data_IF_376559068489
#
_entry.id   IF_376559068489
#
_cell.length_a   1.000
_cell.length_b   1.000
_cell.length_c   1.000
_cell.angle_alpha   90.00
_cell.angle_beta   90.00
_cell.angle_gamma   90.00
#
_symmetry.space_group_name_H-M   'P 1'
#
loop_
_entity.id
_entity.type
_entity.pdbx_description
1 polymer ?
#
# COMPACT_ATOMS: atom_id res chain seq x y z
N UNK A 1 -13.52 -6.90 16.70
CA UNK A 1 -13.54 -6.34 17.84
C UNK A 1 -14.65 -7.68 18.75
N UNK A 2 -13.84 -8.24 19.54
CA UNK A 2 -14.38 -9.10 20.63
C UNK A 2 -14.94 -8.50 21.83
N UNK A 3 -16.29 -8.83 22.47
CA UNK A 3 -16.65 -8.81 23.47
C UNK A 3 -15.96 -10.00 24.80
N UNK A 4 -14.80 -9.19 25.55
CA UNK A 4 -14.58 -10.18 26.77
C UNK A 4 -15.32 -11.07 27.33
N UNK A 5 -15.40 -12.80 27.68
CA UNK A 5 -16.46 -12.97 27.75
C UNK A 5 -16.87 -12.99 29.12
N UNK A 6 -18.20 -12.22 29.33
CA UNK A 6 -18.73 -12.27 30.22
C UNK A 6 -18.74 -10.52 31.17
N UNK A 7 -17.91 -9.45 30.21
CA UNK A 7 -17.95 -8.37 30.19
C UNK A 7 -18.82 -7.51 29.43
N UNK A 8 -18.75 -6.20 29.88
CA UNK A 8 -19.24 -5.30 28.56
C UNK A 8 -18.04 -4.72 27.68
N UNK A 9 -16.92 -5.08 28.26
CA UNK A 9 -15.55 -4.77 27.39
C UNK A 9 -15.03 -4.87 25.72
N UNK A 10 -14.96 -3.95 25.42
CA UNK A 10 -14.60 -4.35 23.97
C UNK A 10 -12.69 -4.61 23.74
N UNK A 11 -12.74 -5.79 23.22
CA UNK A 11 -11.46 -6.16 23.25
C UNK A 11 -10.03 -5.97 21.92
N UNK A 12 -9.19 -4.90 21.95
CA UNK A 12 -8.47 -4.20 21.38
C UNK A 12 -7.04 -5.06 21.01
N UNK A 13 -7.02 -6.02 21.38
CA UNK A 13 -6.32 -6.99 21.89
C UNK A 13 -4.91 -6.80 23.18
N UNK A 14 -4.61 -5.35 22.98
CA UNK A 14 -3.40 -5.12 24.14
C UNK A 14 -4.10 -4.06 25.37
N UNK A 15 -5.51 -3.42 25.02
CA UNK A 15 -5.99 -3.09 26.00
C UNK A 15 -7.58 -2.98 25.79
N UNK A 16 -8.08 -3.00 26.87
CA UNK A 16 -9.97 -3.34 27.06
C UNK A 16 -10.76 -2.10 27.01
N UNK A 17 -11.39 -1.72 26.25
CA UNK A 17 -11.98 -0.53 26.06
C UNK A 17 -13.56 -0.42 26.82
N UNK A 18 -13.43 0.28 28.07
CA UNK A 18 -15.30 0.47 28.31
C UNK A 18 -15.62 1.25 27.50
N UNK A 19 -16.94 0.89 27.20
CA UNK A 19 -17.88 1.25 26.07
C UNK A 19 -18.82 2.78 26.88
N UNK A 20 -18.90 2.16 28.54
CA UNK A 20 -20.24 2.96 29.29
C UNK A 20 -19.35 4.14 29.60
N UNK A 21 -17.69 4.26 30.07
CA UNK A 21 -17.00 5.95 30.35
C UNK A 21 -16.54 6.33 29.02
N UNK A 22 -16.41 5.07 28.24
CA UNK A 22 -15.35 5.89 26.77
C UNK A 22 -13.89 5.82 27.04
N UNK A 23 -13.67 4.86 27.71
CA UNK A 23 -11.96 5.15 27.71
C UNK A 23 -11.46 3.55 28.22
N UNK A 24 -9.94 3.66 27.58
CA UNK A 24 -9.20 2.38 28.04
C UNK A 24 -9.44 1.96 29.29
N UNK A 25 -9.56 0.71 30.11
CA UNK A 25 -9.47 0.36 31.47
C UNK A 25 -8.19 0.01 31.87
N UNK A 26 -7.07 -0.21 30.87
CA UNK A 26 -5.28 0.02 31.23
C UNK A 26 -4.89 0.78 31.06
N UNK A 27 -4.15 1.64 31.64
CA UNK A 27 -2.72 2.65 31.25
C UNK A 27 -2.26 2.71 29.97
N UNK A 28 -1.91 3.36 29.36
CA UNK A 28 -1.32 3.66 28.05
C UNK A 28 0.30 3.34 28.10
N UNK A 29 1.08 2.31 27.33
CA UNK A 29 2.28 1.85 27.83
C UNK A 29 2.97 3.37 27.12
N UNK A 30 2.42 4.31 26.14
CA UNK A 30 2.81 5.69 26.09
C UNK A 30 2.34 6.70 26.55
N UNK A 31 1.76 6.87 27.93
CA UNK A 31 1.43 7.59 28.57
C UNK A 31 2.24 9.02 28.70
N UNK A 32 3.76 8.40 28.61
CA UNK A 32 4.35 9.42 29.21
C UNK A 32 5.15 10.30 27.79
N UNK A 33 4.36 9.78 26.39
CA UNK A 33 4.54 10.42 25.46
C UNK A 33 3.71 11.88 25.21
N UNK A 34 2.31 11.48 25.74
CA UNK A 34 1.41 12.25 25.88
C UNK A 34 0.67 12.94 27.17
N UNK A 35 1.61 13.93 27.40
CA UNK A 35 1.46 14.49 28.79
C UNK A 35 0.25 15.45 29.13
N UNK A 36 -0.25 15.64 27.67
CA UNK A 36 -1.71 16.50 27.57
C UNK A 36 -2.57 15.48 27.90
N UNK A 37 -2.50 14.42 27.42
CA UNK A 37 -3.61 13.69 27.75
C UNK A 37 -3.67 12.89 29.07
N UNK A 38 -4.73 12.08 29.14
CA UNK A 38 -4.95 11.03 30.61
C UNK A 38 -4.62 9.73 29.94
N UNK A 39 -3.85 9.05 30.46
CA UNK A 39 -3.42 7.69 30.57
C UNK A 39 -4.62 6.73 29.93
N UNK A 40 -5.71 6.73 30.36
CA UNK A 40 -7.03 6.13 29.87
C UNK A 40 -7.75 6.31 28.76
N UNK A 41 -7.15 7.83 27.75
CA UNK A 41 -7.76 8.30 26.86
C UNK A 41 -8.19 7.54 25.47
N UNK A 42 -9.02 7.13 25.14
CA UNK A 42 -9.32 6.51 23.63
C UNK A 42 -8.98 7.78 22.84
N UNK A 43 -8.82 7.08 21.75
CA UNK A 43 -8.07 7.97 20.16
C UNK A 43 -8.33 9.64 20.65
N UNK A 44 -7.61 10.08 21.96
CA UNK A 44 -7.16 11.32 22.49
C UNK A 44 -8.18 12.03 22.56
N UNK A 45 -9.19 11.61 23.27
CA UNK A 45 -10.80 12.13 23.59
C UNK A 45 -11.59 12.56 22.21
N UNK A 46 -11.22 11.81 20.86
CA UNK A 46 -11.89 12.35 19.87
C UNK A 46 -12.24 11.29 19.20
N UNK A 47 -13.00 10.08 19.27
CA UNK A 47 -13.37 8.84 18.85
C UNK A 47 -13.86 9.37 17.32
N UNK A 48 -14.21 10.44 16.56
CA UNK A 48 -15.42 10.81 15.38
C UNK A 48 -13.94 10.87 14.54
N UNK A 49 -12.94 11.34 14.77
CA UNK A 49 -11.58 11.50 14.13
C UNK A 49 -10.29 10.66 14.01
N UNK A 50 -10.53 9.71 15.22
CA UNK A 50 -9.34 9.02 15.44
C UNK A 50 -9.83 8.16 15.66
N UNK A 51 -9.32 6.77 14.95
CA UNK A 51 -9.17 5.51 15.42
C UNK A 51 -7.96 5.08 15.92
N UNK A 52 -8.60 4.52 17.02
CA UNK A 52 -7.47 3.49 17.84
C UNK A 52 -7.15 2.52 16.62
N UNK A 53 -5.97 2.57 16.19
CA UNK A 53 -5.43 1.19 15.25
C UNK A 53 -4.76 0.06 16.04
N UNK A 54 -4.82 -1.37 15.62
CA UNK A 54 -4.35 -2.54 16.56
C UNK A 54 -2.73 -2.66 15.60
N UNK A 55 -2.32 -1.85 15.39
CA UNK A 55 -0.93 -1.47 15.48
C UNK A 55 -0.56 -1.57 13.50
N UNK A 56 -1.36 -1.50 12.53
CA UNK A 56 -0.79 -2.38 11.35
C UNK A 56 -1.39 -1.11 10.02
N UNK A 57 -1.06 -0.66 9.26
CA UNK A 57 -1.03 0.12 8.37
C UNK A 57 -0.64 -0.91 6.99
N UNK A 58 -1.56 -0.49 5.81
CA UNK A 58 -1.52 -1.11 4.30
C UNK A 58 -2.20 0.22 3.63
N UNK A 59 -1.03 0.78 2.73
CA UNK A 59 -1.06 2.01 1.66
C UNK A 59 -1.23 1.28 0.47
N UNK A 60 -2.57 1.49 -0.07
CA UNK A 60 -2.85 1.57 -1.34
C UNK A 60 -2.82 2.40 -2.00
N UNK A 61 -1.75 2.49 -3.25
CA UNK A 61 -1.72 3.29 -4.52
C UNK A 61 -1.87 2.78 -5.36
N UNK A 62 -3.13 3.56 -5.67
CA UNK A 62 -3.33 3.69 -7.41
C UNK A 62 -2.98 3.66 -8.86
N UNK A 63 -2.84 2.91 -9.67
CA UNK A 63 -2.99 3.27 -10.60
C UNK A 63 -3.48 4.48 -11.83
N UNK A 64 -3.35 4.67 -13.02
CA UNK A 64 -3.83 5.39 -13.76
C UNK A 64 -5.84 5.30 -14.03
N UNK A 65 -6.39 5.80 -14.37
CA UNK A 65 -8.28 6.03 -14.25
C UNK A 65 -8.50 7.03 -14.99
N UNK A 66 -9.66 6.32 -15.85
CA UNK A 66 -10.50 7.07 -16.52
C UNK A 66 -11.24 8.16 -16.07
N UNK A 67 -12.04 8.19 -14.76
CA UNK A 67 -13.23 8.97 -14.46
C UNK A 67 -12.13 9.37 -13.03
N UNK A 68 -13.03 11.17 -12.97
CA UNK A 68 -12.32 11.69 -11.36
C UNK A 68 -12.58 10.74 -10.48
N UNK A 69 -13.41 9.85 -10.25
CA UNK A 69 -14.13 9.33 -9.19
C UNK A 69 -13.08 8.13 -8.60
N UNK A 70 -11.67 7.59 -9.15
CA UNK A 70 -11.41 6.22 -8.75
C UNK A 70 -10.20 6.88 -8.01
N UNK A 71 -9.41 7.86 -7.68
CA UNK A 71 -8.48 8.53 -7.80
C UNK A 71 -7.82 7.97 -6.12
N UNK A 72 -7.52 7.85 -5.62
CA UNK A 72 -7.02 8.00 -4.23
C UNK A 72 -7.54 7.78 -3.29
N UNK A 73 -8.89 6.30 -3.89
CA UNK A 73 -10.05 6.35 -2.83
C UNK A 73 -10.14 4.00 -3.43
N UNK A 74 -10.92 3.88 -2.13
CA UNK A 74 -11.54 2.55 -2.03
C UNK A 74 -12.23 2.20 -3.87
N UNK A 75 -12.88 3.09 -4.48
CA UNK A 75 -13.59 2.30 -5.22
C UNK A 75 -12.45 2.30 -6.71
N UNK A 76 -11.40 2.48 -6.74
CA UNK A 76 -10.37 2.00 -7.43
C UNK A 76 -10.19 0.67 -7.52
N UNK A 77 -10.17 -0.04 -6.66
CA UNK A 77 -9.79 -1.33 -6.58
C UNK A 77 -10.88 -2.26 -6.85
N UNK A 78 -11.81 -2.35 -6.69
CA UNK A 78 -13.23 -2.91 -7.20
C UNK A 78 -13.53 -4.36 -6.24
N UNK A 79 -13.23 -4.29 -4.57
CA UNK A 79 -12.90 -4.99 -4.01
C UNK A 79 -11.32 -6.22 -3.84
N UNK A 80 -10.59 -5.62 -4.50
CA UNK A 80 -9.29 -6.55 -4.22
C UNK A 80 -8.56 -6.14 -3.11
N UNK A 81 -8.42 -4.78 -2.81
CA UNK A 81 -8.26 -4.39 -1.18
C UNK A 81 -9.09 -4.72 0.06
N UNK A 82 -9.94 -5.08 0.04
CA UNK A 82 -11.11 -5.74 1.04
C UNK A 82 -10.13 -7.29 0.91
N UNK A 83 -10.12 -8.12 -0.17
CA UNK A 83 -9.28 -9.63 -0.67
C UNK A 83 -7.91 -9.29 0.19
N UNK A 84 -7.10 -8.83 0.06
CA UNK A 84 -5.95 -8.18 0.08
C UNK A 84 -6.07 -8.16 1.96
N UNK A 85 -6.71 -7.07 2.59
CA UNK A 85 -6.79 -6.62 3.84
C UNK A 85 -7.13 -8.38 4.20
N UNK A 86 -8.19 -8.34 3.91
CA UNK A 86 -8.79 -9.86 4.71
C UNK A 86 -7.53 -10.75 4.65
N UNK A 87 -6.39 -10.95 3.54
CA UNK A 87 -5.45 -11.64 3.39
C UNK A 87 -4.25 -11.70 4.69
N UNK A 88 -3.64 -10.99 4.67
CA UNK A 88 -3.05 -9.78 5.69
C UNK A 88 -3.83 -10.20 6.95
N UNK A 89 -4.59 -9.43 7.65
CA UNK A 89 -5.42 -9.64 8.33
C UNK A 89 -5.42 -8.03 9.48
N UNK A 90 -5.18 -7.19 8.50
CA UNK A 90 -4.98 -5.83 8.35
C UNK A 90 -6.19 -5.08 8.18
N UNK A 91 -7.15 -4.21 9.12
CA UNK A 91 -8.30 -3.76 8.90
C UNK A 91 -7.71 -2.09 8.59
N UNK A 92 -6.16 -1.92 8.85
CA UNK A 92 -6.36 -0.07 8.93
C UNK A 92 -5.98 -0.01 7.15
N UNK A 93 -6.35 0.85 6.30
CA UNK A 93 -5.85 1.38 5.13
C UNK A 93 -5.97 2.96 4.69
N UNK A 94 -5.29 3.23 4.55
CA UNK A 94 -4.74 4.37 3.47
C UNK A 94 -4.82 4.48 1.93
N UNK A 95 -5.39 5.24 0.83
CA UNK A 95 -5.38 5.40 -0.35
C UNK A 95 -4.80 6.64 -0.89
N UNK A 96 -4.11 6.08 -1.89
CA UNK A 96 -3.14 7.46 -2.54
C UNK A 96 -3.40 6.94 -3.57
N UNK A 97 -3.26 8.42 -4.70
CA UNK A 97 -3.77 8.70 -5.75
C UNK A 97 -2.08 8.17 -6.36
N UNK A 98 -1.81 7.29 -7.20
CA UNK A 98 -0.30 7.02 -7.87
C UNK A 98 -0.70 7.92 -9.18
N UNK A 99 -1.60 7.92 -9.42
CA UNK A 99 -1.55 8.47 -11.23
C UNK A 99 -1.03 10.12 -11.05
N UNK A 100 -1.20 10.60 -10.35
CA UNK A 100 -0.99 11.97 -10.01
C UNK A 100 -2.05 12.81 -11.11
N UNK A 101 -2.98 12.67 -10.70
CA UNK A 101 -4.59 13.32 -11.12
C UNK A 101 -4.99 12.48 -12.55
N UNK A 102 -5.06 11.38 -12.70
CA UNK A 102 -5.62 10.53 -13.73
C UNK A 102 -5.39 10.67 -15.03
N UNK A 103 -6.39 11.40 -15.94
CA UNK A 103 -6.46 11.65 -17.09
C UNK A 103 -6.07 12.78 -17.68
N UNK A 104 -5.56 14.12 -16.65
CA UNK A 104 -5.37 15.33 -16.70
C UNK A 104 -3.62 14.71 -16.41
N UNK A 105 -3.11 13.96 -16.02
CA UNK A 105 -1.81 13.83 -15.09
C UNK A 105 -0.97 12.82 -17.03
N UNK A 106 -2.06 12.15 -17.74
CA UNK A 106 -1.60 11.22 -18.64
C UNK A 106 -1.45 12.32 -19.50
N UNK A 107 -1.96 13.41 -20.32
CA UNK A 107 -2.45 14.07 -20.82
C UNK A 107 -1.01 15.34 -20.44
N UNK A 108 -1.06 15.83 -19.58
CA UNK A 108 0.62 16.44 -19.28
C UNK A 108 1.92 15.62 -19.51
N UNK A 109 2.04 14.35 -19.63
CA UNK A 109 3.18 13.98 -19.42
C UNK A 109 3.30 13.57 -21.34
N UNK A 110 2.49 13.14 -21.83
CA UNK A 110 2.51 13.02 -23.66
C UNK A 110 2.28 14.07 -23.91
N UNK A 111 1.88 15.58 -23.13
CA UNK A 111 2.28 16.94 -24.26
C UNK A 111 3.53 17.34 -24.13
N UNK A 112 4.06 17.03 -23.11
CA UNK A 112 5.26 17.43 -22.90
C UNK A 112 6.47 16.52 -23.38
N UNK A 113 6.21 15.00 -23.76
CA UNK A 113 7.32 14.38 -24.29
C UNK A 113 6.82 13.81 -25.81
N UNK A 114 5.44 13.79 -25.63
CA UNK A 114 5.10 12.64 -27.03
C UNK A 114 4.07 13.08 -27.83
N UNK A 115 3.82 13.16 -28.70
CA UNK A 115 2.14 14.13 -29.24
C UNK A 115 1.47 13.31 -29.50
N UNK A 116 0.36 13.97 -29.25
CA UNK A 116 -1.61 13.05 -29.28
C UNK A 116 -1.64 11.62 -30.21
N UNK A 117 -0.91 12.05 -31.37
CA UNK A 117 -1.03 10.97 -31.97
C UNK A 117 -0.78 9.27 -31.53
N UNK A 118 -0.15 9.22 -30.66
CA UNK A 118 0.68 7.81 -30.16
C UNK A 118 0.19 7.37 -28.72
N UNK A 119 -0.54 8.03 -28.36
CA UNK A 119 -1.42 7.75 -27.01
C UNK A 119 -1.80 6.45 -27.08
N UNK A 120 -2.12 5.57 -27.81
CA UNK A 120 -2.44 4.54 -28.16
C UNK A 120 -1.30 3.40 -28.27
N UNK A 121 -0.38 3.99 -28.91
CA UNK A 121 1.18 3.42 -28.84
C UNK A 121 1.88 3.80 -27.35
N UNK A 122 1.93 4.93 -26.73
CA UNK A 122 2.76 5.23 -25.43
C UNK A 122 1.93 3.99 -24.19
N UNK A 123 0.75 4.33 -24.28
CA UNK A 123 0.16 2.96 -23.38
C UNK A 123 0.99 1.47 -23.91
N UNK A 124 1.14 1.38 -24.87
CA UNK A 124 1.97 -0.08 -25.26
C UNK A 124 3.60 0.09 -24.94
N UNK A 125 4.12 1.25 -24.94
CA UNK A 125 5.66 1.36 -25.07
C UNK A 125 5.91 1.07 -23.70
N UNK A 126 6.62 -0.02 -23.21
CA UNK A 126 7.67 -1.10 -22.31
C UNK A 126 8.74 -0.40 -21.73
N UNK A 127 9.47 0.25 -22.83
CA UNK A 127 10.85 0.62 -23.17
C UNK A 127 10.56 2.48 -22.87
N UNK A 128 9.98 3.21 -22.56
CA UNK A 128 10.09 4.79 -22.55
C UNK A 128 9.93 4.87 -20.99
N UNK A 129 11.08 5.01 -20.34
CA UNK A 129 10.82 5.35 -18.96
C UNK A 129 10.60 6.92 -18.31
N UNK A 130 9.96 7.57 -19.01
CA UNK A 130 9.83 9.10 -18.84
C UNK A 130 8.67 9.18 -17.98
N UNK A 131 7.44 8.43 -17.48
CA UNK A 131 6.98 8.78 -16.30
C UNK A 131 7.13 8.21 -15.02
N UNK A 132 8.07 7.40 -15.03
CA UNK A 132 8.90 6.92 -14.00
C UNK A 132 9.56 7.87 -12.57
N UNK A 133 9.77 8.79 -13.33
CA UNK A 133 10.73 9.90 -12.72
C UNK A 133 9.92 10.78 -12.16
N UNK A 134 8.70 11.28 -12.69
CA UNK A 134 7.76 12.00 -12.44
C UNK A 134 6.84 11.50 -11.04
N UNK A 135 6.30 10.15 -11.61
CA UNK A 135 5.50 9.71 -10.53
C UNK A 135 6.58 9.14 -9.31
N UNK A 136 7.45 9.28 -9.40
CA UNK A 136 9.08 9.05 -8.38
C UNK A 136 9.09 10.11 -7.51
N UNK A 137 8.84 11.15 -8.23
CA UNK A 137 8.98 13.01 -7.68
C UNK A 137 7.28 13.34 -7.14
N UNK A 138 6.72 12.89 -7.58
CA UNK A 138 5.01 13.12 -6.82
C UNK A 138 4.83 12.13 -5.48
N UNK A 139 5.24 11.26 -5.86
CA UNK A 139 5.20 9.84 -4.57
C UNK A 139 6.02 10.66 -3.25
N UNK A 140 7.20 11.08 -3.93
CA UNK A 140 8.20 11.50 -2.29
C UNK A 140 8.00 12.91 -2.11
N UNK A 141 7.29 13.96 -2.66
CA UNK A 141 6.56 14.72 -2.33
C UNK A 141 5.02 14.59 -1.29
N UNK A 142 4.54 13.74 -1.58
CA UNK A 142 3.49 13.33 -0.82
C UNK A 142 3.51 12.32 -0.04
N UNK A 143 4.45 11.52 0.14
CA UNK A 143 5.35 10.73 1.50
C UNK A 143 6.30 11.40 2.28
N UNK A 144 6.83 12.35 1.80
CA UNK A 144 7.07 13.69 2.83
C UNK A 144 5.93 14.54 3.43
N UNK A 145 4.95 15.32 2.42
CA UNK A 145 3.59 15.96 3.00
C UNK A 145 2.88 15.37 4.20
N UNK A 146 2.76 14.00 4.24
CA UNK A 146 2.05 13.32 5.11
C UNK A 146 2.63 12.04 6.10
N UNK A 147 4.19 12.61 6.26
CA UNK A 147 4.94 11.40 7.08
C UNK A 147 4.65 11.38 8.44
N UNK A 148 4.36 12.67 8.86
CA UNK A 148 3.65 13.31 10.91
C UNK A 148 2.76 12.44 10.83
N UNK A 149 1.63 12.52 10.00
CA UNK A 149 0.40 11.70 10.17
C UNK A 149 0.40 10.48 10.32
N UNK A 150 1.38 9.85 9.01
CA UNK A 150 1.41 8.54 9.17
C UNK A 150 2.12 8.08 10.34
N UNK A 151 3.21 8.54 10.78
CA UNK A 151 4.19 7.92 11.67
C UNK A 151 3.67 8.17 12.98
N UNK A 152 2.47 8.83 13.57
CA UNK A 152 1.83 9.21 14.44
C UNK A 152 0.58 8.53 14.73
N UNK A 153 0.39 7.88 13.56
CA UNK A 153 -1.12 6.91 13.30
C UNK A 153 -0.51 5.73 13.79
N UNK A 154 1.06 5.31 13.76
CA UNK A 154 1.24 3.84 13.88
C UNK A 154 2.09 3.33 15.44
N UNK A 155 1.58 2.46 16.04
CA UNK A 155 2.24 1.99 17.20
C UNK A 155 3.72 1.47 17.44
N UNK A 156 4.28 0.66 18.41
CA UNK A 156 5.41 0.42 18.79
C UNK A 156 6.13 -0.56 17.80
N UNK A 157 5.05 -1.18 17.97
CA UNK A 157 5.88 -2.53 17.00
C UNK A 157 4.62 -2.75 15.26
N UNK A 158 4.76 -1.35 15.12
CA UNK A 158 3.66 -1.39 13.59
C UNK A 158 4.95 -1.44 12.18
N UNK A 159 4.05 -2.36 11.14
CA UNK A 159 4.84 -1.79 10.24
C UNK A 159 3.78 -1.87 8.69
N UNK A 160 4.43 -0.69 8.09
CA UNK A 160 3.43 0.04 6.91
C UNK A 160 3.76 -1.44 5.54
N UNK A 161 2.72 -1.66 5.21
CA UNK A 161 2.59 -2.64 3.93
C UNK A 161 2.08 -1.49 2.90
N UNK A 162 3.14 -1.88 1.75
CA UNK A 162 2.29 -1.34 0.60
C UNK A 162 1.76 -1.95 -0.71
N UNK A 163 0.55 -1.91 -1.05
CA UNK A 163 0.09 -2.33 -2.17
C UNK A 163 -0.14 -1.62 -3.15
N UNK A 164 0.04 -1.38 -4.29
CA UNK A 164 0.14 -0.91 -6.10
C UNK A 164 -0.47 -1.48 -6.61
N UNK A 165 -0.87 -0.81 -7.43
CA UNK A 165 -1.25 -0.87 -8.96
C UNK A 165 -0.44 -0.17 -10.24
N UNK A 166 -0.24 -0.77 -11.29
CA UNK A 166 0.17 0.02 -12.49
C UNK A 166 1.45 1.24 -12.22
N UNK A 167 1.06 2.29 -12.27
CA UNK A 167 1.83 3.21 -12.10
C UNK A 167 1.94 3.85 -10.65
N UNK A 168 0.98 3.44 -10.39
CA UNK A 168 1.18 3.47 -8.56
C UNK A 168 2.69 2.48 -8.22
N UNK A 169 3.28 1.68 -8.68
CA UNK A 169 4.32 1.07 -8.47
C UNK A 169 5.73 2.21 -8.25
N UNK A 170 5.49 2.98 -9.04
CA UNK A 170 6.57 3.82 -9.64
C UNK A 170 6.02 5.61 -8.65
N UNK A 171 5.46 5.57 -8.23
CA UNK A 171 4.49 6.44 -6.88
C UNK A 171 5.32 6.00 -5.62
N UNK A 172 5.06 4.76 -5.99
CA UNK A 172 5.45 4.19 -4.27
C UNK A 172 6.84 4.27 -4.00
N UNK A 173 7.94 4.14 -5.04
CA UNK A 173 9.08 3.98 -4.73
C UNK A 173 9.45 5.48 -4.18
N UNK A 174 8.52 6.40 -4.86
CA UNK A 174 9.04 7.94 -4.50
C UNK A 174 8.22 8.15 -3.33
N UNK A 175 6.90 7.40 -2.37
CA UNK A 175 6.52 7.82 -1.65
C UNK A 175 7.27 7.44 0.00
N UNK A 176 7.94 6.06 -0.78
CA UNK A 176 9.00 5.45 0.42
C UNK A 176 10.04 6.27 1.32
N UNK A 177 10.36 6.91 -0.06
CA UNK A 177 11.87 7.90 0.17
C UNK A 177 11.13 9.45 0.33
N UNK A 178 9.86 9.90 0.53
CA UNK A 178 9.61 10.83 1.19
C UNK A 178 9.58 10.70 2.78
N UNK A 179 8.77 9.46 2.99
CA UNK A 179 8.62 9.28 4.58
C UNK A 179 10.11 8.76 4.99
N UNK A 180 10.94 8.67 4.30
CA UNK A 180 12.23 8.06 5.27
C UNK A 180 13.28 9.04 5.22
N UNK A 181 13.04 10.25 4.19
CA UNK A 181 13.30 11.89 4.12
C UNK A 181 12.95 12.92 5.18
N UNK A 182 11.69 12.51 5.56
CA UNK A 182 11.45 13.15 6.65
C UNK A 182 11.46 12.53 8.22
N UNK A 183 11.44 11.31 8.32
CA UNK A 183 12.19 10.53 9.11
C UNK A 183 13.02 10.74 9.65
N UNK A 184 14.22 10.69 8.87
CA UNK A 184 15.32 11.10 8.82
C UNK A 184 15.71 12.31 9.47
N UNK A 185 14.73 13.71 8.95
CA UNK A 185 15.01 15.22 9.70
C UNK A 185 14.39 14.97 10.98
N UNK A 186 13.50 14.00 11.70
CA UNK A 186 13.34 14.23 12.97
C UNK A 186 13.35 13.04 13.86
N UNK A 187 14.75 12.52 13.32
CA UNK A 187 15.52 11.52 14.03
C UNK A 187 14.17 10.18 14.38
N UNK A 188 13.81 10.16 13.69
CA UNK A 188 12.61 8.65 13.93
C UNK A 188 13.53 7.68 13.13
N UNK A 189 13.32 6.25 13.82
CA UNK A 189 13.76 5.25 13.22
C UNK A 189 13.05 4.54 12.59
N UNK A 190 13.14 4.14 11.23
CA UNK A 190 12.58 3.43 10.36
C UNK A 190 12.73 2.14 10.13
N UNK A 191 13.82 1.89 10.71
CA UNK A 191 14.49 0.28 10.46
C UNK A 191 13.49 -0.85 10.49
N UNK A 192 13.38 -1.73 9.51
CA UNK A 192 12.49 -2.58 9.58
C UNK A 192 10.66 -2.08 9.55
N UNK A 193 10.94 -0.81 8.95
CA UNK A 193 9.03 -0.35 9.55
C UNK A 193 8.46 -0.67 8.37
N UNK A 194 9.23 -0.63 6.68
CA UNK A 194 8.46 -1.46 5.67
C UNK A 194 8.58 -2.77 5.29
N UNK A 195 7.97 -3.40 5.71
CA UNK A 195 7.35 -5.06 5.96
C UNK A 195 7.26 -5.68 4.52
N UNK A 196 6.87 -5.17 3.97
CA UNK A 196 6.73 -5.07 2.44
C UNK A 196 5.94 -4.12 1.16
N UNK A 197 6.51 -4.62 -0.01
CA UNK A 197 5.88 -3.56 -0.96
C UNK A 197 5.22 -4.65 -1.73
N UNK A 198 3.71 -4.60 -2.30
CA UNK A 198 3.51 -5.28 -3.15
C UNK A 198 2.90 -4.68 -5.07
N UNK A 199 3.46 -5.14 -5.77
CA UNK A 199 3.42 -4.47 -6.95
C UNK A 199 2.00 -5.18 -8.02
N UNK A 200 1.53 -5.07 -8.53
CA UNK A 200 -0.05 -5.54 -8.88
C UNK A 200 0.45 -5.12 -10.42
N UNK A 201 0.99 -5.82 -11.19
CA UNK A 201 0.82 -4.91 -12.82
C UNK A 201 1.68 -3.70 -13.09
N UNK A 202 2.73 -3.66 -12.54
CA UNK A 202 3.63 -2.75 -12.30
C UNK A 202 3.80 -1.99 -13.93
N UNK A 203 3.62 -0.47 -13.92
CA UNK A 203 3.89 -0.07 -15.61
C UNK A 203 5.43 0.24 -15.18
N UNK A 204 5.98 0.06 -16.68
CA UNK A 204 7.63 0.05 -16.69
C UNK A 204 8.36 -0.11 -15.66
N UNK A 205 7.81 -1.45 -15.37
CA UNK A 205 8.68 -2.09 -14.80
C UNK A 205 10.30 -2.40 -14.69
N UNK A 206 10.79 -2.78 -15.77
CA UNK A 206 12.23 -2.41 -16.31
C UNK A 206 13.19 -1.17 -16.03
N UNK A 207 12.04 0.12 -15.75
CA UNK A 207 13.08 1.37 -15.41
C UNK A 207 12.45 1.40 -13.71
N UNK A 208 12.44 0.34 -12.93
CA UNK A 208 12.29 0.51 -11.62
C UNK A 208 12.58 -0.29 -10.84
N UNK A 209 13.39 -0.18 -9.30
CA UNK A 209 14.12 -0.83 -8.56
C UNK A 209 13.15 -1.01 -7.15
N UNK A 210 13.39 -1.86 -7.04
CA UNK A 210 12.65 -2.42 -5.55
C UNK A 210 14.16 -1.10 -4.30
N UNK A 211 12.70 -0.69 -3.31
CA UNK A 211 13.85 -0.15 -2.51
C UNK A 211 14.41 -1.26 -1.47
N UNK A 212 15.58 -0.94 -1.45
CA UNK A 212 16.86 -1.91 -0.40
C UNK A 212 15.76 -1.71 1.36
N UNK A 213 15.16 -0.73 1.69
CA UNK A 213 15.07 -0.74 2.91
C UNK A 213 13.33 -1.00 2.97
N UNK A 214 13.07 -1.81 1.91
CA UNK A 214 11.52 -2.36 2.16
C UNK A 214 12.14 -4.22 2.43
N UNK A 215 11.75 -4.78 3.43
CA UNK A 215 11.94 -5.83 3.84
C UNK A 215 11.85 -7.19 2.63
N UNK A 216 10.58 -6.82 2.24
CA UNK A 216 10.61 -7.36 0.57
C UNK A 216 9.60 -6.75 -0.63
N UNK A 217 9.77 -6.38 -1.46
CA UNK A 217 9.33 -6.15 -2.65
C UNK A 217 8.79 -7.30 -3.53
N UNK A 218 7.34 -7.35 -3.59
CA UNK A 218 6.87 -8.49 -4.77
C UNK A 218 6.17 -8.00 -5.28
N UNK A 219 5.92 -8.57 -6.89
CA UNK A 219 5.68 -8.09 -8.29
C UNK A 219 4.18 -9.54 -8.61
N UNK A 220 3.38 -8.85 -8.95
CA UNK A 220 2.49 -10.22 -9.96
C UNK A 220 2.18 -9.59 -11.05
N UNK A 221 2.32 -10.34 -11.78
CA UNK A 221 1.77 -9.49 -13.65
C UNK A 221 0.84 -10.74 -14.25
N UNK A 222 -0.10 -11.03 -14.96
CA UNK A 222 -0.44 -11.36 -16.01
C UNK A 222 0.53 -11.56 -17.44
N UNK A 223 0.88 -13.11 -18.16
CA UNK A 223 1.53 -12.67 -19.24
C UNK A 223 0.60 -12.23 -20.33
N UNK A 224 -0.44 -12.01 -20.64
CA UNK A 224 -0.84 -11.18 -21.56
C UNK A 224 -1.13 -9.89 -21.62
N UNK A 225 -0.56 -9.22 -19.90
CA UNK A 225 -0.24 -7.77 -19.93
C UNK A 225 0.36 -6.97 -20.50
N UNK A 226 -0.14 -6.63 -21.92
CA UNK A 226 0.61 -5.86 -22.65
C UNK A 226 1.17 -4.00 -22.38
N UNK A 227 -0.05 -3.95 -21.29
CA UNK A 227 0.59 -2.28 -20.54
C UNK A 227 1.45 -2.48 -19.65
N UNK A 228 1.69 -3.42 -18.76
CA UNK A 228 2.62 -3.48 -17.77
C UNK A 228 3.92 -4.24 -18.17
N UNK A 229 3.43 -5.48 -19.10
CA UNK A 229 4.94 -5.76 -19.60
C UNK A 229 5.10 -7.29 -18.59
N UNK A 230 5.78 -8.42 -18.83
CA UNK A 230 6.83 -9.29 -17.84
C UNK A 230 7.77 -8.76 -17.54
N UNK A 231 8.69 -7.67 -17.71
CA UNK A 231 10.11 -7.41 -17.26
C UNK A 231 9.64 -7.45 -16.18
N UNK A 232 11.17 -7.65 -14.98
CA UNK A 232 11.00 -7.91 -13.62
C UNK A 232 11.55 -6.33 -13.03
N UNK A 233 11.22 -6.11 -11.88
CA UNK A 233 11.31 -5.35 -11.24
C UNK A 233 12.87 -5.68 -10.42
N UNK A 234 14.08 -4.72 -10.95
CA UNK A 234 15.19 -5.36 -10.17
C UNK A 234 15.26 -5.03 -8.55
N UNK A 235 15.48 -6.16 -7.78
CA UNK A 235 15.49 -6.49 -6.50
C UNK A 235 14.12 -6.83 -5.96
N UNK A 236 13.48 -7.12 -6.79
CA UNK A 236 11.92 -7.80 -6.70
C UNK A 236 11.29 -9.31 -6.72
N UNK A 237 11.04 -9.71 -6.14
CA UNK A 237 10.30 -11.02 -5.76
C UNK A 237 9.43 -11.26 -7.09
N UNK A 238 9.65 -11.38 -8.75
CA UNK A 238 8.65 -11.74 -9.40
C UNK A 238 7.77 -12.82 -10.09
N UNK A 239 6.61 -12.51 -9.90
CA UNK A 239 5.83 -13.55 -10.26
C UNK A 239 4.96 -12.81 -11.42
N UNK A 240 5.11 -13.99 -12.24
CA UNK A 240 3.83 -13.81 -13.94
C UNK A 240 3.26 -15.55 -13.41
N UNK A 241 1.90 -14.74 -13.91
CA UNK A 241 0.36 -15.62 -13.92
C UNK A 241 -0.04 -15.86 -14.81
N UNK A 242 -0.83 -17.04 -15.00
CA UNK A 242 -1.64 -17.31 -16.67
C UNK A 242 -2.97 -16.21 -16.66
N UNK A 243 -3.31 -15.90 -17.72
CA UNK A 243 -3.75 -14.67 -17.96
C UNK A 243 -5.16 -14.86 -17.91
N UNK A 244 -6.18 -13.98 -17.58
CA UNK A 244 -7.54 -14.70 -17.90
C UNK A 244 -8.03 -15.30 -18.99
N UNK A 245 -8.63 -16.14 -19.06
CA UNK A 245 -9.43 -16.79 -20.41
C UNK A 245 -9.90 -15.85 -21.15
N UNK A 246 -9.52 -15.71 -22.35
CA UNK A 246 -10.16 -14.79 -22.96
C UNK A 246 -9.53 -13.14 -22.96
N UNK A 247 -9.39 -12.75 -22.07
CA UNK A 247 -9.11 -11.75 -21.79
C UNK A 247 -7.79 -11.14 -22.37
N UNK A 248 -8.73 -9.19 -22.71
CA UNK A 248 -7.44 -8.88 -23.89
C UNK A 248 -6.30 -8.03 -22.64
N UNK A 249 -5.62 -7.24 -23.45
CA UNK A 249 -4.47 -6.64 -22.58
C UNK A 249 -4.65 -5.69 -21.45
N UNK A 250 -5.79 -5.07 -21.59
CA UNK A 250 -6.53 -4.29 -20.59
C UNK A 250 -7.49 -4.77 -19.44
N UNK A 251 -8.05 -5.97 -20.06
CA UNK A 251 -8.45 -7.22 -19.10
C UNK A 251 -7.36 -7.59 -18.59
N UNK A 252 -6.17 -7.91 -18.27
CA UNK A 252 -5.38 -8.36 -17.97
C UNK A 252 -4.49 -7.44 -17.22
N UNK A 253 -4.49 -6.16 -17.42
CA UNK A 253 -4.18 -5.12 -16.89
C UNK A 253 -5.17 -4.94 -15.65
N UNK A 254 -6.12 -4.80 -15.74
CA UNK A 254 -7.08 -4.91 -14.50
C UNK A 254 -6.84 -4.72 -13.17
N UNK A 255 -7.59 -4.24 -12.32
CA UNK A 255 -7.57 -4.65 -10.48
C UNK A 255 -8.18 -5.56 -10.65
N UNK A 256 -9.21 -6.63 -11.42
CA UNK A 256 -10.39 -7.22 -11.62
C UNK A 256 -10.06 -8.45 -11.90
N UNK A 257 -8.30 -7.99 -12.52
CA UNK A 257 -8.05 -9.42 -13.06
C UNK A 257 -7.26 -10.65 -12.02
N UNK A 258 -6.94 -9.69 -10.56
CA UNK A 258 -6.30 -10.32 -9.83
C UNK A 258 -7.12 -11.35 -8.70
N UNK A 259 -7.07 -12.50 -9.05
CA UNK A 259 -8.06 -13.49 -8.24
C UNK A 259 -7.33 -13.70 -6.65
N UNK A 260 -8.37 -14.35 -5.97
CA UNK A 260 -8.28 -14.27 -4.41
C UNK A 260 -6.96 -15.55 -4.59
N UNK A 261 -7.34 -16.55 -5.50
CA UNK A 261 -5.92 -17.44 -5.19
C UNK A 261 -4.84 -16.75 -5.36
N UNK A 262 -4.50 -16.04 -6.03
CA UNK A 262 -2.76 -15.28 -6.51
C UNK A 262 -2.75 -14.39 -5.30
N UNK A 263 -3.99 -13.83 -4.63
CA UNK A 263 -3.49 -12.97 -3.50
C UNK A 263 -3.10 -14.10 -2.00
N UNK A 264 -3.71 -15.15 -1.88
CA UNK A 264 -3.26 -16.03 -1.30
C UNK A 264 -2.22 -16.77 -1.26
N UNK A 265 -1.66 -17.29 -2.58
CA UNK A 265 -0.37 -17.40 -2.89
C UNK A 265 0.81 -16.57 -2.77
N UNK A 266 1.04 -14.86 -2.91
CA UNK A 266 1.76 -13.97 -3.38
C UNK A 266 2.30 -13.44 -2.52
N UNK A 267 1.33 -12.86 -1.70
CA UNK A 267 0.90 -11.72 -0.78
C UNK A 267 1.21 -12.51 0.69
N UNK A 268 2.23 -11.91 1.72
CA UNK A 268 2.77 -12.32 2.23
C UNK A 268 1.38 -12.15 3.47
N UNK A 269 1.20 -13.01 4.51
CA UNK A 269 0.31 -12.43 5.67
C UNK A 269 1.22 -11.44 6.86
N UNK A 270 0.57 -10.99 7.43
CA UNK A 270 1.62 -9.98 8.10
C UNK A 270 1.76 -10.51 9.73
N UNK A 271 3.04 -11.26 9.87
CA UNK A 271 3.63 -11.91 10.94
C UNK A 271 3.87 -10.60 12.24
N UNK A 272 3.11 -11.12 12.77
CA UNK A 272 3.23 -10.11 14.68
C UNK A 272 4.58 -10.53 15.24
N UNK A 273 5.23 -11.13 14.82
CA UNK A 273 7.15 -10.98 15.39
C UNK A 273 7.96 -10.91 15.10
N UNK A 274 7.89 -10.20 13.52
CA UNK A 274 9.17 -10.06 12.99
C UNK A 274 10.22 -11.16 12.37
N UNK A 275 9.46 -12.53 12.99
CA UNK A 275 10.24 -13.59 12.57
C UNK A 275 10.03 -14.29 11.01
N UNK A 276 10.67 -14.38 10.69
CA UNK A 276 10.94 -15.12 9.20
C UNK A 276 9.65 -16.26 9.15
N UNK A 277 8.37 -15.92 8.89
CA UNK A 277 7.92 -17.04 8.16
C UNK A 277 8.33 -17.52 7.16
N UNK A 278 8.88 -19.04 6.95
CA UNK A 278 9.73 -19.64 6.08
C UNK A 278 8.69 -19.56 4.90
N UNK A 279 8.96 -19.33 3.93
CA UNK A 279 8.24 -19.15 2.85
C UNK A 279 8.89 -20.54 1.74
N UNK A 280 8.56 -21.79 2.22
CA UNK A 280 8.63 -23.13 1.54
C UNK A 280 8.01 -22.85 0.15
N UNK A 281 8.64 -22.60 -0.80
CA UNK A 281 7.31 -22.55 -2.37
C UNK A 281 7.32 -24.44 -2.15
N UNK A 282 5.90 -24.33 -1.64
CA UNK A 282 5.38 -26.20 -1.99
C UNK A 282 4.86 -26.31 -3.61
N UNK A 283 6.16 -27.48 -4.48
CA UNK A 283 5.85 -27.48 -5.34
C UNK A 283 4.08 -27.86 -6.14
N UNK A 284 3.59 -27.70 -6.64
CA UNK A 284 2.49 -27.73 -7.76
C UNK A 284 2.69 -29.19 -7.91
N UNK A 285 1.62 -29.75 -7.42
CA UNK A 285 1.32 -31.52 -8.04
C UNK A 285 0.50 -31.31 -9.18
#
# INVERSE_FOLDING_TARGET
>A
LQTAAGTDYLDYGFRQYDQTIARWFNIDPKAEKYLQLTPYSYCAGNPVCNVDTDGKLIIFINGFYWNNKGGGNRSYWGGLDEKIKNHIGDPHVRYYDGSGGGIYSLTLDVFMGVGFGVLGKAIAFNNTSLFVPNRRTMGKKMGYSHAEEIFNSLGEDESIKIVTHSMGAAYAKGFIKGLKKYAKEHDIDVSNLFEFEIDLAPFQPSAQEADTDVIKTITISHEKDEVAGTSPISGAKNHTTNPLPNGRALDNHSVNSFSKQEIERFVPKSDHNGKDSQWEQKPIK
#
